data_IF_188866386484
#
_entry.id   IF_188866386484
#
_cell.length_a   1.000
_cell.length_b   1.000
_cell.length_c   1.000
_cell.angle_alpha   90.00
_cell.angle_beta   90.00
_cell.angle_gamma   90.00
#
_symmetry.space_group_name_H-M   'P 1'
#
loop_
_entity.id
_entity.type
_entity.pdbx_description
1 polymer ?
#
# COMPACT_ATOMS: atom_id res chain seq x y z
N UNK A 1 -67.06 -32.53 -20.57
CA UNK A 1 -65.60 -33.45 -21.20
C UNK A 1 -64.45 -32.11 -21.96
N UNK A 2 -64.61 -30.93 -21.37
CA UNK A 2 -63.51 -30.42 -22.04
C UNK A 2 -62.65 -29.16 -21.37
N UNK A 3 -62.29 -29.81 -20.08
CA UNK A 3 -61.15 -29.48 -19.40
C UNK A 3 -59.90 -30.02 -18.96
N UNK A 4 -59.97 -30.86 -19.59
CA UNK A 4 -58.64 -31.41 -19.33
C UNK A 4 -57.20 -31.60 -20.14
N UNK A 5 -57.50 -30.98 -21.35
CA UNK A 5 -56.08 -31.11 -22.08
C UNK A 5 -55.34 -29.90 -22.19
N UNK A 6 -55.96 -28.87 -21.22
CA UNK A 6 -55.04 -27.37 -21.56
C UNK A 6 -54.33 -27.15 -20.22
N UNK A 7 -54.92 -28.60 -19.33
CA UNK A 7 -53.89 -28.90 -18.13
C UNK A 7 -52.21 -29.43 -18.53
N UNK A 8 -52.65 -30.57 -19.00
CA UNK A 8 -50.97 -31.26 -20.14
C UNK A 8 -50.34 -30.46 -20.62
N UNK A 9 -51.14 -29.62 -21.44
CA UNK A 9 -50.07 -28.49 -22.27
C UNK A 9 -49.40 -28.06 -21.72
N UNK A 10 -49.81 -27.22 -20.46
CA UNK A 10 -49.24 -26.23 -19.28
C UNK A 10 -48.15 -26.74 -18.57
N UNK A 11 -48.32 -27.95 -17.86
CA UNK A 11 -47.06 -28.79 -17.39
C UNK A 11 -45.78 -29.01 -18.24
N UNK A 12 -45.98 -29.91 -19.63
CA UNK A 12 -45.33 -29.94 -20.70
C UNK A 12 -44.17 -28.72 -21.24
N UNK A 13 -45.26 -27.31 -21.12
CA UNK A 13 -44.12 -26.36 -21.65
C UNK A 13 -43.73 -25.69 -20.37
N UNK A 14 -43.75 -25.95 -19.03
CA UNK A 14 -43.24 -25.51 -17.65
C UNK A 14 -41.78 -26.61 -17.66
N UNK A 15 -42.45 -27.66 -17.86
CA UNK A 15 -41.20 -28.72 -17.81
C UNK A 15 -40.02 -28.37 -18.63
N UNK A 16 -40.22 -28.52 -20.31
CA UNK A 16 -39.40 -28.10 -20.72
C UNK A 16 -38.69 -26.75 -21.02
N UNK A 17 -39.05 -25.50 -20.66
CA UNK A 17 -38.87 -24.43 -20.21
C UNK A 17 -37.63 -24.51 -18.87
N UNK A 18 -38.47 -25.28 -17.98
CA UNK A 18 -37.00 -25.50 -16.72
C UNK A 18 -35.99 -26.36 -17.03
N UNK A 19 -36.53 -27.47 -18.01
CA UNK A 19 -35.04 -27.92 -18.25
C UNK A 19 -34.21 -27.56 -19.25
N UNK A 20 -34.92 -26.51 -20.12
CA UNK A 20 -33.56 -25.59 -21.14
C UNK A 20 -32.97 -25.05 -20.16
N UNK A 21 -33.85 -24.59 -19.13
CA UNK A 21 -32.74 -23.08 -18.03
C UNK A 21 -31.68 -23.68 -17.49
N UNK A 22 -32.17 -25.24 -17.21
CA UNK A 22 -30.63 -26.19 -16.34
C UNK A 22 -30.06 -26.05 -17.45
N UNK A 23 -30.09 -26.95 -18.75
CA UNK A 23 -28.80 -27.07 -19.55
C UNK A 23 -27.89 -25.97 -20.32
N UNK A 24 -28.69 -24.96 -20.30
CA UNK A 24 -27.94 -23.81 -20.32
C UNK A 24 -27.57 -22.96 -19.31
N UNK A 25 -27.96 -23.18 -18.34
CA UNK A 25 -26.46 -22.77 -17.23
C UNK A 25 -25.77 -24.11 -16.33
N UNK A 26 -25.95 -25.24 -17.08
CA UNK A 26 -24.84 -26.16 -17.04
C UNK A 26 -23.96 -26.21 -17.74
N UNK A 27 -24.25 -25.62 -19.02
CA UNK A 27 -23.60 -25.34 -20.42
C UNK A 27 -22.97 -24.04 -20.05
N UNK A 28 -23.24 -23.06 -19.42
CA UNK A 28 -22.25 -21.61 -19.01
C UNK A 28 -21.50 -21.90 -17.78
N UNK A 29 -21.46 -22.93 -16.96
CA UNK A 29 -20.67 -23.40 -16.05
C UNK A 29 -19.49 -24.16 -16.47
N UNK A 30 -19.82 -25.21 -17.52
CA UNK A 30 -18.79 -25.87 -18.06
C UNK A 30 -18.05 -25.01 -19.03
N UNK A 31 -18.37 -24.24 -19.56
CA UNK A 31 -17.44 -23.00 -20.10
C UNK A 31 -16.95 -21.62 -19.47
N UNK A 32 -16.65 -21.94 -18.23
CA UNK A 32 -16.75 -20.47 -18.15
C UNK A 32 -14.97 -21.02 -17.14
N UNK A 33 -14.78 -19.81 -17.17
CA UNK A 33 -13.28 -20.02 -16.50
C UNK A 33 -13.15 -19.96 -14.97
N UNK A 34 -14.55 -19.81 -14.17
CA UNK A 34 -14.83 -20.00 -13.27
C UNK A 34 -15.03 -21.75 -12.54
N UNK A 35 -14.94 -22.12 -13.59
CA UNK A 35 -15.28 -23.45 -12.72
C UNK A 35 -14.18 -24.41 -12.75
N UNK A 36 -13.39 -24.26 -13.53
CA UNK A 36 -11.91 -24.18 -12.64
C UNK A 36 -11.15 -23.65 -11.86
N UNK A 37 -11.60 -23.20 -11.54
CA UNK A 37 -11.19 -21.97 -9.92
C UNK A 37 -11.79 -22.25 -8.91
N UNK A 38 -13.25 -22.86 -9.06
CA UNK A 38 -13.86 -23.34 -7.94
C UNK A 38 -13.55 -24.81 -7.59
N UNK A 39 -12.95 -25.40 -8.29
CA UNK A 39 -12.46 -26.49 -7.49
C UNK A 39 -10.49 -26.47 -7.37
N UNK A 40 -10.49 -26.24 -5.91
CA UNK A 40 -8.70 -26.01 -5.87
C UNK A 40 -8.15 -27.66 -6.37
N UNK A 41 -7.22 -27.25 -7.32
CA UNK A 41 -6.38 -28.59 -7.69
C UNK A 41 -5.49 -28.77 -6.76
N UNK A 42 -4.99 -28.22 -5.52
CA UNK A 42 -3.68 -28.24 -5.03
C UNK A 42 -4.95 -29.45 -3.77
N UNK A 43 -3.61 -30.08 -3.12
CA UNK A 43 -3.98 -30.75 -1.82
C UNK A 43 -4.46 -29.05 -0.71
N UNK A 44 -5.36 -30.00 0.27
CA UNK A 44 -5.44 -28.79 1.51
C UNK A 44 -4.15 -28.64 2.17
N UNK A 45 -4.06 -27.53 2.36
CA UNK A 45 -2.62 -27.01 2.97
C UNK A 45 -3.47 -27.10 4.51
N UNK A 46 -2.24 -27.02 5.47
CA UNK A 46 -2.36 -27.60 6.87
C UNK A 46 -3.15 -26.20 7.30
N UNK A 47 -4.16 -26.58 8.33
CA UNK A 47 -4.47 -25.24 8.73
C UNK A 47 -3.57 -23.96 9.36
N UNK A 48 -3.26 -22.96 9.07
CA UNK A 48 -2.19 -22.39 10.10
C UNK A 48 -2.91 -21.68 11.08
N UNK A 49 -2.66 -22.15 12.21
CA UNK A 49 -3.44 -21.82 13.59
C UNK A 49 -2.50 -21.02 13.95
N UNK A 50 -3.14 -19.33 14.29
CA UNK A 50 -2.86 -18.54 14.79
C UNK A 50 -1.49 -17.74 13.53
N UNK A 51 -1.12 -16.33 14.43
CA UNK A 51 0.29 -15.59 13.95
C UNK A 51 1.67 -15.98 14.16
N UNK A 52 2.57 -16.35 13.31
CA UNK A 52 3.47 -16.40 13.65
C UNK A 52 4.09 -15.72 15.06
N UNK A 53 4.73 -16.35 15.99
CA UNK A 53 5.57 -15.43 16.61
C UNK A 53 6.03 -14.45 16.77
N UNK A 54 7.17 -15.28 15.92
CA UNK A 54 8.81 -14.31 14.97
C UNK A 54 8.12 -13.92 13.73
N UNK A 55 7.59 -13.14 13.42
CA UNK A 55 7.29 -12.28 12.18
C UNK A 55 8.58 -11.22 12.19
N UNK A 56 9.19 -11.12 10.77
CA UNK A 56 9.62 -10.26 10.57
C UNK A 56 9.06 -8.93 10.50
N UNK A 57 9.29 -8.15 10.60
CA UNK A 57 8.43 -6.62 10.71
C UNK A 57 9.40 -5.35 10.94
N UNK A 58 8.54 -4.44 10.53
CA UNK A 58 8.86 -3.14 10.17
C UNK A 58 9.45 -2.54 11.60
N UNK A 59 10.40 -1.53 11.92
CA UNK A 59 10.69 -1.42 13.27
C UNK A 59 10.26 0.32 13.60
N UNK A 60 8.80 0.54 12.84
CA UNK A 60 8.52 2.11 12.74
C UNK A 60 8.65 2.21 14.45
N UNK A 61 8.90 3.58 14.19
CA UNK A 61 8.75 4.53 15.42
C UNK A 61 7.01 4.83 15.79
N UNK A 62 6.64 5.69 16.78
CA UNK A 62 5.46 6.19 17.10
C UNK A 62 4.86 6.50 16.05
N UNK A 63 5.99 7.46 15.21
CA UNK A 63 4.84 7.88 13.99
C UNK A 63 4.21 9.35 14.93
N UNK A 64 4.56 10.20 16.13
CA UNK A 64 4.11 11.29 16.51
C UNK A 64 4.05 12.08 15.33
N UNK A 65 2.59 12.70 15.40
CA UNK A 65 2.42 14.10 14.63
C UNK A 65 1.98 15.26 14.98
N UNK A 66 1.55 16.21 14.44
CA UNK A 66 1.33 17.41 15.23
C UNK A 66 0.56 18.43 14.29
N UNK A 67 -0.57 19.17 13.98
CA UNK A 67 -1.25 19.87 13.09
C UNK A 67 -2.53 20.29 14.01
N UNK A 68 -2.55 21.65 13.47
CA UNK A 68 -3.60 22.56 14.55
C UNK A 68 -4.80 21.74 15.01
N UNK A 69 -5.33 22.22 16.45
CA UNK A 69 -6.47 21.26 16.57
C UNK A 69 -7.47 22.10 16.27
N UNK A 70 -8.96 21.53 16.03
CA UNK A 70 -10.08 22.00 15.32
C UNK A 70 -10.44 23.20 15.84
N UNK A 71 -10.54 23.98 16.94
CA UNK A 71 -10.53 25.06 17.19
C UNK A 71 -9.89 26.35 16.69
N UNK A 72 -9.01 25.73 16.40
CA UNK A 72 -7.42 26.62 15.79
C UNK A 72 -6.55 27.19 16.82
N UNK A 73 -6.79 26.83 17.85
CA UNK A 73 -6.32 27.50 19.55
C UNK A 73 -5.36 26.79 20.11
N UNK A 74 -5.30 25.24 19.78
CA UNK A 74 -4.20 24.43 20.31
C UNK A 74 -3.17 23.49 19.63
N UNK A 75 -2.60 22.60 19.58
CA UNK A 75 -2.25 21.45 18.82
C UNK A 75 -2.60 20.11 19.11
N UNK A 76 -2.80 19.59 17.90
CA UNK A 76 -3.50 18.48 18.37
C UNK A 76 -2.69 17.17 17.74
N UNK A 77 -1.66 16.26 18.58
CA UNK A 77 -0.82 15.74 18.64
C UNK A 77 -1.61 14.17 18.68
N UNK A 78 -0.69 13.48 17.57
CA UNK A 78 -1.36 11.62 17.29
C UNK A 78 -0.21 10.85 17.03
N UNK A 79 0.07 9.60 17.41
CA UNK A 79 0.42 8.32 17.27
C UNK A 79 0.21 7.04 17.05
N UNK A 80 1.08 6.13 16.83
CA UNK A 80 0.60 4.95 16.44
C UNK A 80 0.65 4.10 17.91
N UNK A 81 -0.10 3.19 18.11
CA UNK A 81 -0.11 2.22 19.08
C UNK A 81 1.08 0.93 18.22
N UNK A 82 1.87 0.35 19.44
CA UNK A 82 2.59 -1.02 18.21
C UNK A 82 2.47 -1.84 19.43
N UNK A 83 2.41 -3.14 18.61
CA UNK A 83 2.45 -4.48 19.35
C UNK A 83 2.76 -4.95 20.64
N UNK A 84 4.13 -3.84 20.82
CA UNK A 84 4.37 -4.22 22.43
C UNK A 84 4.16 -3.35 23.17
N UNK A 85 2.87 -2.45 22.67
CA UNK A 85 2.15 -1.95 23.73
C UNK A 85 0.65 -2.78 24.71
N UNK A 86 1.04 -3.96 24.14
CA UNK A 86 -0.05 -5.01 25.02
C UNK A 86 -1.41 -4.47 24.41
N UNK A 87 -2.05 -5.24 25.66
CA UNK A 87 -3.81 -4.60 25.08
C UNK A 87 -4.22 -3.80 26.28
N UNK A 88 -3.78 -2.87 27.02
CA UNK A 88 -4.26 -2.13 27.77
C UNK A 88 -3.11 -0.98 27.87
N UNK A 89 -2.88 -0.34 27.03
CA UNK A 89 -1.56 0.74 26.94
C UNK A 89 -1.99 1.60 27.49
N UNK A 90 -1.27 2.60 27.78
CA UNK A 90 -1.32 3.97 28.43
C UNK A 90 -0.23 4.64 27.97
N UNK A 91 -0.28 5.97 27.67
CA UNK A 91 0.84 6.84 27.41
C UNK A 91 0.94 8.36 28.33
N UNK A 92 2.14 8.85 28.29
CA UNK A 92 2.76 10.23 28.58
C UNK A 92 2.84 10.87 27.52
N UNK A 93 2.14 12.37 27.10
CA UNK A 93 3.19 13.14 26.39
C UNK A 93 3.48 14.29 27.37
N UNK A 94 4.98 14.33 26.61
CA UNK A 94 5.59 15.66 26.99
C UNK A 94 6.17 16.40 25.92
N UNK A 95 6.47 17.84 26.12
CA UNK A 95 6.66 19.03 25.82
C UNK A 95 7.80 19.51 26.24
N UNK A 96 9.10 20.01 25.34
CA UNK A 96 9.95 20.75 25.82
C UNK A 96 9.76 22.22 25.24
N UNK A 97 9.89 23.22 25.89
CA UNK A 97 10.30 24.54 24.93
C UNK A 97 10.80 25.65 25.86
N UNK A 98 11.34 26.77 25.49
CA UNK A 98 12.48 27.62 26.33
C UNK A 98 12.82 26.93 27.39
N UNK A 99 13.77 26.12 27.06
CA UNK A 99 14.59 25.19 28.64
C UNK A 99 13.65 24.25 29.42
N UNK A 100 12.43 24.32 29.24
CA UNK A 100 11.63 23.85 30.23
C UNK A 100 10.95 23.10 29.44
N UNK A 101 10.83 21.46 30.53
CA UNK A 101 10.43 20.17 29.72
C UNK A 101 9.06 19.83 30.89
N UNK A 102 7.72 19.58 30.33
CA UNK A 102 6.64 19.92 30.91
C UNK A 102 5.90 18.45 30.48
N UNK A 103 5.19 17.29 31.13
CA UNK A 103 4.51 16.25 31.20
C UNK A 103 3.08 17.20 31.33
N UNK A 104 2.84 16.96 29.73
CA UNK A 104 1.17 17.68 29.49
C UNK A 104 0.17 16.86 30.19
N UNK A 105 0.29 15.62 29.78
CA UNK A 105 -0.94 14.58 30.48
C UNK A 105 -0.69 14.19 31.81
N UNK A 106 -1.79 15.17 32.54
CA UNK A 106 -1.82 14.93 34.38
C UNK A 106 -2.13 13.17 34.24
N UNK A 107 -3.02 12.71 34.33
CA UNK A 107 -3.06 10.76 33.89
C UNK A 107 -2.81 10.53 33.00
N UNK A 108 -2.04 9.18 32.86
CA UNK A 108 -1.79 8.40 31.56
C UNK A 108 -3.12 8.49 30.81
N UNK A 109 -2.78 8.67 29.63
CA UNK A 109 -3.48 8.42 28.16
C UNK A 109 -3.97 7.43 27.83
N UNK A 110 -4.99 7.00 27.85
CA UNK A 110 -6.11 5.75 27.66
C UNK A 110 -7.03 5.44 26.68
N UNK A 111 -7.34 4.81 25.80
CA UNK A 111 -8.33 4.54 24.98
C UNK A 111 -7.68 5.21 24.03
N UNK A 112 -6.95 6.09 23.60
CA UNK A 112 -6.72 6.98 22.50
C UNK A 112 -5.32 7.33 22.28
N UNK A 113 -4.75 7.44 21.01
CA UNK A 113 -3.39 7.56 20.36
C UNK A 113 -3.54 9.11 20.14
N UNK A 114 -3.93 9.71 20.86
CA UNK A 114 -4.09 11.71 20.81
C UNK A 114 -4.31 12.57 22.11
N UNK A 115 -3.82 13.37 21.87
CA UNK A 115 -4.10 14.23 22.77
C UNK A 115 -4.36 15.90 22.22
N UNK A 116 -4.94 16.99 22.76
CA UNK A 116 -4.66 17.98 22.32
C UNK A 116 -3.71 19.17 23.40
N UNK A 117 -2.49 19.70 22.96
CA UNK A 117 -2.24 20.71 23.77
C UNK A 117 -3.15 22.10 23.80
N UNK A 118 -3.93 22.10 24.77
CA UNK A 118 -4.05 23.60 24.69
C UNK A 118 -3.64 24.96 24.85
N UNK A 119 -2.14 24.51 25.61
CA UNK A 119 -1.50 25.33 26.17
C UNK A 119 -0.17 25.58 25.37
N UNK A 120 -0.51 25.64 23.74
CA UNK A 120 1.05 25.76 23.07
C UNK A 120 1.83 27.05 23.62
N UNK A 121 3.11 26.60 23.40
CA UNK A 121 4.10 28.04 23.05
C UNK A 121 3.42 28.69 21.66
N UNK A 122 4.02 29.89 21.65
CA UNK A 122 3.69 30.60 20.13
C UNK A 122 5.42 30.23 19.30
N UNK A 123 6.08 29.60 19.98
CA UNK A 123 7.05 29.98 18.84
C UNK A 123 7.33 27.94 18.34
N UNK A 124 8.96 27.65 19.04
CA UNK A 124 8.85 25.99 18.44
C UNK A 124 8.78 25.02 19.82
N UNK A 125 8.36 24.07 19.57
CA UNK A 125 8.85 23.54 20.76
C UNK A 125 8.96 21.69 20.43
N UNK A 126 9.57 21.00 20.95
CA UNK A 126 9.71 19.56 21.07
C UNK A 126 9.16 18.57 21.88
N UNK A 127 8.11 17.92 21.07
CA UNK A 127 6.71 16.91 21.67
C UNK A 127 7.93 15.10 21.37
N UNK A 128 7.08 14.91 22.84
CA UNK A 128 7.98 13.41 22.39
C UNK A 128 6.39 12.40 23.22
N UNK A 129 6.62 11.20 22.92
CA UNK A 129 5.21 10.33 24.20
C UNK A 129 6.03 9.04 24.67
N UNK A 130 5.63 8.64 25.74
CA UNK A 130 6.04 7.41 26.56
C UNK A 130 5.32 6.63 26.56
N UNK A 131 5.22 5.33 26.17
CA UNK A 131 4.49 4.64 26.98
C UNK A 131 4.81 3.67 28.12
N UNK A 132 3.55 3.25 28.77
CA UNK A 132 3.26 2.81 29.52
C UNK A 132 3.19 1.30 29.65
N UNK A 133 3.67 0.42 31.12
CA UNK A 133 3.48 -0.67 31.12
C UNK A 133 1.99 -0.45 32.56
N UNK A 134 1.47 -2.08 32.78
CA UNK A 134 0.16 -1.92 33.57
C UNK A 134 0.97 -1.29 35.09
N UNK A 135 1.96 -1.14 35.22
CA UNK A 135 2.29 -0.63 36.57
C UNK A 135 3.48 0.67 36.12
N UNK A 136 2.53 1.13 35.20
CA UNK A 136 2.89 2.72 34.87
C UNK A 136 4.70 3.09 34.49
N UNK A 137 5.47 2.06 34.61
CA UNK A 137 7.04 1.63 33.90
C UNK A 137 6.83 2.21 32.20
N UNK A 138 7.47 3.17 32.01
CA UNK A 138 8.31 3.30 30.84
C UNK A 138 9.18 2.42 30.09
N UNK A 139 7.93 1.65 29.39
CA UNK A 139 8.47 0.49 28.53
C UNK A 139 8.95 1.15 27.13
N UNK A 140 9.07 2.07 26.43
CA UNK A 140 8.92 2.81 25.31
C UNK A 140 9.09 4.20 25.35
N UNK A 141 9.63 5.06 24.29
CA UNK A 141 9.62 6.33 24.13
C UNK A 141 10.00 6.69 22.50
N UNK A 142 9.24 7.62 21.93
CA UNK A 142 9.05 8.13 20.80
C UNK A 142 10.28 8.84 20.35
N UNK A 143 10.62 8.55 19.37
CA UNK A 143 11.92 9.86 18.88
C UNK A 143 10.96 11.30 18.89
N UNK A 144 11.87 12.12 19.05
CA UNK A 144 11.34 13.99 18.76
C UNK A 144 10.70 14.27 18.13
N UNK A 145 9.55 15.27 18.60
CA UNK A 145 8.79 16.12 17.31
C UNK A 145 9.29 17.62 17.36
N UNK A 146 10.24 18.13 16.46
CA UNK A 146 10.51 19.54 16.27
C UNK A 146 9.20 20.00 16.05
N UNK A 147 8.25 21.14 16.47
CA UNK A 147 7.51 21.46 15.66
C UNK A 147 7.63 23.35 15.98
N UNK A 148 7.37 23.70 14.71
CA UNK A 148 7.32 25.14 14.86
C UNK A 148 5.87 25.70 14.60
N UNK A 149 5.55 26.15 15.79
CA UNK A 149 3.89 26.38 16.39
C UNK A 149 3.23 27.56 16.03
N UNK A 150 4.26 28.80 15.24
CA UNK A 150 3.83 29.35 14.19
C UNK A 150 3.41 29.60 13.41
N UNK A 151 3.83 27.94 12.36
CA UNK A 151 3.28 28.21 11.10
C UNK A 151 2.86 26.58 10.68
N UNK A 152 2.37 25.66 11.79
CA UNK A 152 1.89 24.86 11.59
C UNK A 152 0.76 24.42 11.01
N UNK A 153 0.66 22.95 9.70
CA UNK A 153 -0.19 23.21 9.02
C UNK A 153 -0.70 21.65 9.20
N UNK A 154 -2.05 21.20 8.84
CA UNK A 154 -2.49 19.76 8.71
C UNK A 154 -2.05 19.33 7.87
N UNK A 155 -1.24 19.81 6.79
CA UNK A 155 -0.41 19.03 6.02
C UNK A 155 0.99 18.72 5.71
N UNK A 156 1.40 18.28 5.05
CA UNK A 156 2.94 18.08 4.97
C UNK A 156 3.29 18.61 3.11
N UNK A 157 3.78 19.27 2.88
CA UNK A 157 4.02 19.63 1.75
C UNK A 157 6.08 19.25 1.19
N UNK A 158 5.92 18.60 0.32
CA UNK A 158 7.15 17.87 -0.19
C UNK A 158 7.38 18.71 -1.48
N UNK A 159 8.22 19.20 -1.55
CA UNK A 159 8.85 19.94 -3.41
C UNK A 159 9.31 18.74 -4.08
N UNK A 160 8.84 18.27 -5.01
CA UNK A 160 9.32 17.32 -5.81
C UNK A 160 10.41 17.65 -6.81
N UNK A 161 11.61 17.08 -7.24
CA UNK A 161 12.32 17.33 -7.71
C UNK A 161 12.04 17.69 -9.26
N UNK A 162 11.37 17.09 -9.68
CA UNK A 162 10.58 17.19 -11.17
C UNK A 162 9.37 18.16 -11.52
N UNK A 163 9.41 18.75 -11.85
CA UNK A 163 8.27 19.47 -11.68
C UNK A 163 6.43 18.90 -12.67
N UNK A 164 6.68 17.66 -12.34
CA UNK A 164 5.72 16.61 -13.18
C UNK A 164 4.61 16.55 -11.67
N UNK A 165 3.57 15.69 -12.35
CA UNK A 165 2.07 15.63 -11.13
C UNK A 165 2.54 14.58 -11.18
N UNK A 166 2.47 13.87 -9.45
CA UNK A 166 2.71 12.59 -9.17
C UNK A 166 1.23 12.00 -9.33
N UNK A 167 2.15 10.53 -9.75
CA UNK A 167 0.81 9.29 -10.01
C UNK A 167 0.02 8.14 -9.16
N UNK A 168 1.78 7.65 -8.64
CA UNK A 168 1.38 7.19 -7.46
C UNK A 168 2.15 7.21 -6.49
N UNK A 169 1.54 6.65 -5.10
CA UNK A 169 2.59 6.86 -3.91
C UNK A 169 2.65 6.04 -3.17
N UNK A 170 3.37 5.19 -2.51
CA UNK A 170 4.18 4.51 -1.15
C UNK A 170 4.65 4.93 -0.33
N UNK A 171 4.47 4.39 0.96
CA UNK A 171 4.97 4.76 1.84
C UNK A 171 6.08 3.81 2.60
N UNK A 172 6.99 4.10 3.00
CA UNK A 172 7.92 2.78 3.98
C UNK A 172 9.36 3.63 4.37
N UNK A 173 9.77 3.32 5.43
CA UNK A 173 11.16 3.82 6.47
C UNK A 173 12.29 3.58 5.71
N UNK A 174 12.29 4.26 4.59
CA UNK A 174 14.27 4.03 3.63
C UNK A 174 15.31 3.99 4.29
N UNK A 175 15.34 4.75 5.18
CA UNK A 175 16.47 4.87 5.68
C UNK A 175 16.74 4.47 7.61
N UNK A 176 15.61 3.84 8.16
CA UNK A 176 15.80 3.29 8.82
C UNK A 176 15.54 4.00 10.70
N UNK A 177 14.58 5.13 10.29
CA UNK A 177 14.82 6.05 11.71
C UNK A 177 13.23 5.69 12.17
N UNK A 178 12.12 5.27 11.81
CA UNK A 178 11.44 4.85 12.13
C UNK A 178 9.63 5.72 11.50
N UNK A 179 10.03 6.55 10.76
CA UNK A 179 9.15 7.46 9.98
C UNK A 179 9.03 7.18 8.77
N UNK A 180 7.82 6.97 8.41
CA UNK A 180 7.50 7.00 6.39
C UNK A 180 8.51 7.49 5.66
N UNK A 181 8.92 7.47 5.04
CA UNK A 181 9.32 8.09 3.85
C UNK A 181 8.43 7.88 2.14
N UNK A 182 8.62 8.71 1.44
CA UNK A 182 7.58 8.72 -0.01
C UNK A 182 8.44 7.91 -1.05
N UNK A 183 8.07 7.06 -1.60
CA UNK A 183 8.46 6.72 -3.17
C UNK A 183 7.23 7.05 -3.75
N UNK A 184 7.23 7.52 -4.90
CA UNK A 184 6.33 8.85 -5.71
C UNK A 184 6.73 8.07 -7.49
N UNK A 185 5.43 7.50 -7.98
CA UNK A 185 5.48 7.38 -9.53
C UNK A 185 5.18 8.41 -10.04
N UNK A 186 6.09 9.42 -10.94
CA UNK A 186 5.90 10.38 -12.04
C UNK A 186 5.87 9.65 -13.52
N UNK A 187 5.34 10.39 -14.34
CA UNK A 187 3.93 11.59 -14.22
C UNK A 187 2.73 10.69 -13.89
N UNK A 188 1.70 11.50 -13.47
CA UNK A 188 0.19 11.11 -13.01
C UNK A 188 0.09 10.44 -14.68
N UNK A 189 -0.69 9.42 -15.06
CA UNK A 189 -0.84 8.83 -16.38
C UNK A 189 -2.06 7.82 -15.86
N UNK A 190 -3.56 8.31 -15.69
CA UNK A 190 -4.78 7.56 -15.73
C UNK A 190 -5.03 6.86 -16.87
N UNK A 191 -4.33 6.45 -17.86
CA UNK A 191 -4.69 6.32 -19.29
C UNK A 191 -4.78 4.84 -19.54
N UNK A 192 -5.72 4.21 -20.42
CA UNK A 192 -5.58 2.82 -20.23
C UNK A 192 -5.14 2.66 -21.87
N UNK A 193 -3.76 1.95 -22.31
CA UNK A 193 -2.64 1.84 -23.18
C UNK A 193 -3.69 1.20 -24.78
N UNK A 194 -3.56 1.61 -25.72
CA UNK A 194 -4.24 1.22 -27.19
C UNK A 194 -5.45 2.55 -26.91
N UNK A 195 -5.89 3.70 -26.02
CA UNK A 195 -7.15 4.42 -26.22
C UNK A 195 -6.24 5.51 -27.30
N UNK A 196 -7.11 6.39 -28.05
CA UNK A 196 -6.44 6.78 -28.78
C UNK A 196 -5.98 8.38 -28.08
N UNK A 197 -5.35 9.36 -28.69
CA UNK A 197 -4.20 10.17 -27.50
C UNK A 197 -3.91 9.98 -25.98
N UNK A 198 -3.51 8.72 -25.90
CA UNK A 198 -3.06 8.46 -24.58
C UNK A 198 -1.40 8.32 -24.74
N UNK A 199 -0.69 8.23 -26.12
CA UNK A 199 0.54 8.11 -25.95
C UNK A 199 1.54 9.22 -26.73
N UNK A 200 2.09 9.53 -25.32
CA UNK A 200 2.99 10.85 -25.55
C UNK A 200 4.82 10.41 -25.96
N UNK A 201 4.44 9.34 -25.46
CA UNK A 201 6.29 8.77 -25.68
C UNK A 201 6.88 9.04 -24.17
N UNK A 202 5.93 9.35 -23.22
CA UNK A 202 6.85 9.76 -21.96
C UNK A 202 6.82 7.97 -21.35
N UNK A 203 7.62 8.10 -20.45
CA UNK A 203 8.02 6.91 -19.52
C UNK A 203 7.90 7.01 -17.85
N UNK A 204 7.58 5.93 -17.35
CA UNK A 204 7.23 6.66 -15.75
C UNK A 204 8.50 6.39 -14.96
N UNK A 205 8.99 7.15 -13.93
CA UNK A 205 9.99 7.51 -13.12
C UNK A 205 9.33 7.26 -11.66
N UNK A 206 10.37 6.41 -10.69
CA UNK A 206 10.29 6.48 -9.70
C UNK A 206 11.17 7.28 -9.01
N UNK A 207 10.73 8.35 -7.81
CA UNK A 207 11.00 8.92 -7.10
C UNK A 207 11.34 8.48 -5.45
N UNK A 208 12.34 8.66 -4.86
CA UNK A 208 12.35 8.71 -3.53
C UNK A 208 12.78 10.33 -2.73
N UNK A 209 11.72 9.93 -1.69
CA UNK A 209 12.34 11.21 -0.92
C UNK A 209 12.06 10.99 1.04
N UNK A 210 12.67 11.34 1.32
CA UNK A 210 13.00 11.62 3.08
C UNK A 210 11.47 12.04 3.50
N UNK A 211 10.85 11.69 4.41
CA UNK A 211 10.29 12.10 5.37
C UNK A 211 10.39 13.67 5.85
N UNK A 212 11.38 14.08 5.35
CA UNK A 212 11.55 16.25 5.55
C UNK A 212 11.36 16.55 4.21
N UNK A 213 11.27 15.80 3.00
CA UNK A 213 11.11 15.88 1.76
C UNK A 213 12.50 16.35 1.06
N UNK A 214 13.57 15.35 1.75
CA UNK A 214 15.37 15.33 1.14
C UNK A 214 14.92 14.69 0.20
N UNK A 215 15.11 14.56 -0.82
CA UNK A 215 15.39 14.08 -2.70
C UNK A 215 16.48 12.90 -2.36
N UNK A 216 16.53 11.53 -2.67
CA UNK A 216 17.05 10.89 -2.66
C UNK A 216 17.79 10.63 -4.01
N UNK A 217 16.88 9.98 -4.79
CA UNK A 217 16.99 9.55 -6.48
C UNK A 217 15.78 9.53 -7.04
N UNK A 218 16.21 9.57 -8.38
CA UNK A 218 15.38 8.88 -9.26
C UNK A 218 15.60 8.17 -10.23
N UNK A 219 14.73 7.25 -10.58
CA UNK A 219 15.08 6.18 -12.25
C UNK A 219 13.75 6.27 -12.96
N UNK A 220 13.87 6.18 -14.34
CA UNK A 220 13.41 5.93 -15.21
C UNK A 220 13.10 4.50 -15.77
N UNK A 221 11.68 4.00 -15.81
CA UNK A 221 11.34 2.58 -15.82
C UNK A 221 11.33 2.22 -17.24
N UNK A 222 12.05 3.10 -17.82
CA UNK A 222 11.85 2.76 -19.70
C UNK A 222 10.61 2.54 -20.36
N UNK A 223 10.52 2.11 -21.78
CA UNK A 223 9.52 2.06 -22.64
C UNK A 223 9.24 0.84 -22.38
N UNK A 224 9.58 -0.11 -21.87
CA UNK A 224 9.29 -1.35 -21.85
C UNK A 224 8.27 -1.68 -20.66
N UNK A 225 8.04 -0.78 -19.94
CA UNK A 225 6.24 -0.26 -18.74
C UNK A 225 5.59 0.53 -19.25
N UNK A 226 4.23 -0.28 -20.02
CA UNK A 226 2.85 0.53 -20.43
C UNK A 226 2.68 1.15 -19.59
N UNK A 227 2.34 2.52 -20.22
CA UNK A 227 1.90 3.75 -19.40
C UNK A 227 -0.18 3.79 -19.21
N UNK A 228 -0.09 3.62 -18.16
CA UNK A 228 -1.04 3.38 -17.07
C UNK A 228 -1.33 3.24 -15.56
N UNK A 229 -2.49 3.21 -15.19
CA UNK A 229 -2.46 3.08 -13.54
C UNK A 229 -2.30 1.61 -12.99
N UNK A 230 -2.70 0.80 -13.89
CA UNK A 230 -2.59 -0.58 -13.67
C UNK A 230 -1.39 -1.68 -13.87
N UNK A 231 -0.31 -0.87 -14.76
CA UNK A 231 0.63 -1.62 -15.80
C UNK A 231 2.01 -1.33 -14.38
N UNK A 232 2.31 -0.60 -13.86
CA UNK A 232 3.13 -0.43 -12.99
C UNK A 232 3.54 -0.63 -11.51
N UNK A 233 2.85 -1.70 -11.26
CA UNK A 233 2.52 -2.09 -9.68
C UNK A 233 4.00 -1.61 -9.36
N UNK A 234 4.24 -1.14 -7.56
CA UNK A 234 4.63 -1.36 -6.77
C UNK A 234 4.44 -1.31 -5.54
N UNK A 235 5.22 -1.64 -4.48
CA UNK A 235 4.60 -1.78 -3.34
C UNK A 235 6.47 -1.53 -2.18
N UNK A 236 6.54 -1.10 -1.26
CA UNK A 236 7.58 -0.95 -0.23
C UNK A 236 7.02 -1.37 0.67
N UNK A 237 8.37 -2.65 1.73
CA UNK A 237 8.34 -2.71 2.76
C UNK A 237 9.78 -3.12 3.16
N UNK A 238 10.05 -3.13 4.38
CA UNK A 238 11.20 -3.98 4.57
C UNK A 238 10.93 -5.64 5.01
N UNK A 239 11.45 -5.97 3.30
CA UNK A 239 11.40 -7.54 3.16
C UNK A 239 12.51 -8.18 4.17
N UNK A 240 13.57 -7.94 4.15
CA UNK A 240 14.55 -8.38 4.71
C UNK A 240 14.60 -8.53 6.25
N UNK A 241 14.22 -7.33 6.85
CA UNK A 241 14.43 -7.50 8.15
C UNK A 241 15.56 -6.38 8.94
N UNK A 242 16.01 -5.45 7.86
CA UNK A 242 17.32 -4.98 8.26
C UNK A 242 16.76 -3.62 8.92
N UNK A 243 15.30 -3.52 8.68
CA UNK A 243 15.29 -1.74 9.46
C UNK A 243 14.80 -1.06 8.03
N UNK A 244 14.90 -1.37 6.98
CA UNK A 244 15.32 -0.32 5.84
C UNK A 244 14.14 -1.10 4.86
N UNK A 245 13.20 -0.15 4.28
CA UNK A 245 12.32 -0.56 3.30
C UNK A 245 12.88 -0.78 2.24
N UNK A 246 12.45 -2.01 1.15
CA UNK A 246 13.09 -2.06 -0.12
C UNK A 246 12.07 -1.81 -1.43
N UNK A 247 12.24 -2.20 -2.03
CA UNK A 247 10.96 -1.23 -3.51
C UNK A 247 10.81 -2.30 -4.08
N UNK A 248 9.72 -3.54 -3.95
CA UNK A 248 9.38 -4.59 -4.96
C UNK A 248 8.63 -3.52 -6.42
N UNK A 249 9.11 -3.86 -7.22
CA UNK A 249 8.11 -3.31 -8.65
C UNK A 249 8.39 -4.30 -9.84
N UNK A 250 7.45 -4.00 -10.73
CA UNK A 250 7.78 -3.88 -12.08
C UNK A 250 8.70 -3.79 -13.40
N UNK A 251 9.52 -4.57 -13.44
CA UNK A 251 10.49 -3.46 -14.47
C UNK A 251 10.89 -4.61 -15.92
N UNK A 252 11.18 -4.32 -16.81
CA UNK A 252 11.63 -4.56 -18.20
C UNK A 252 13.15 -4.00 -18.34
N UNK A 253 13.83 -4.58 -18.83
CA UNK A 253 15.20 -4.23 -19.81
C UNK A 253 14.93 -3.12 -21.15
N UNK A 254 15.94 -2.23 -21.05
CA UNK A 254 16.07 -1.48 -22.13
C UNK A 254 16.18 -1.55 -23.56
N UNK A 255 15.58 -3.28 -24.07
CA UNK A 255 15.60 -3.84 -25.37
C UNK A 255 14.04 -4.60 -25.31
N UNK A 256 13.01 -4.40 -24.06
CA UNK A 256 11.56 -4.45 -24.23
C UNK A 256 11.03 -2.97 -24.75
N UNK A 257 10.38 -2.83 -25.62
CA UNK A 257 9.40 -1.98 -26.37
C UNK A 257 8.03 -1.86 -25.92
N UNK A 258 7.61 -0.40 -26.35
CA UNK A 258 6.19 -0.31 -26.47
C UNK A 258 5.91 -0.12 -27.97
N UNK A 259 5.03 -0.98 -28.65
CA UNK A 259 4.40 -1.13 -30.29
C UNK A 259 3.92 0.84 -29.97
N UNK A 260 3.08 1.16 -31.10
CA UNK A 260 2.75 2.32 -31.51
C UNK A 260 1.25 2.81 -31.14
N UNK A 261 0.95 1.46 -29.89
CA UNK A 261 -0.20 1.46 -29.43
C UNK A 261 -0.40 1.89 -27.69
N UNK A 262 1.37 1.93 -27.49
CA UNK A 262 2.01 1.56 -26.22
C UNK A 262 1.95 0.64 -25.02
N UNK A 263 1.64 -0.67 -25.53
CA UNK A 263 1.62 -1.62 -25.38
C UNK A 263 3.17 -2.66 -25.64
N UNK A 264 3.54 -3.36 -24.61
CA UNK A 264 4.37 -4.55 -24.89
C UNK A 264 3.82 -5.91 -25.29
N UNK A 265 3.88 -6.15 -26.43
CA UNK A 265 3.10 -7.27 -26.63
C UNK A 265 4.57 -8.61 -26.62
N UNK A 266 5.84 -8.22 -26.55
CA UNK A 266 6.91 -9.15 -25.74
C UNK A 266 8.09 -8.77 -25.38
N UNK A 267 8.84 -9.41 -25.17
CA UNK A 267 10.29 -9.47 -24.79
C UNK A 267 10.37 -9.47 -22.98
N UNK A 268 11.14 -9.11 -22.10
CA UNK A 268 11.16 -9.61 -21.09
C UNK A 268 10.83 -8.64 -19.89
N UNK A 269 9.96 -9.08 -19.08
CA UNK A 269 9.59 -8.53 -17.96
C UNK A 269 10.46 -9.34 -16.69
N UNK A 270 10.31 -8.13 -15.59
CA UNK A 270 10.83 -8.72 -14.27
C UNK A 270 10.10 -8.19 -13.13
N UNK A 271 9.88 -8.80 -11.63
CA UNK A 271 9.78 -8.59 -10.43
C UNK A 271 11.00 -8.27 -9.70
N UNK A 272 11.63 -6.92 -9.93
CA UNK A 272 12.70 -6.66 -9.25
C UNK A 272 12.31 -5.95 -7.68
N UNK A 273 13.42 -6.30 -7.33
CA UNK A 273 13.44 -5.77 -5.54
C UNK A 273 14.66 -4.40 -5.73
N UNK A 274 14.38 -3.37 -5.16
CA UNK A 274 15.18 -2.39 -5.44
C UNK A 274 15.67 -1.68 -3.61
N UNK A 275 16.80 -1.59 -3.61
CA UNK A 275 16.56 -1.02 -2.74
C UNK A 275 16.50 0.52 -2.16
N UNK A 276 15.62 0.81 -1.05
CA UNK A 276 14.97 2.12 -0.73
C UNK A 276 15.58 3.22 -0.69
N UNK A 277 17.02 3.47 -0.24
CA UNK A 277 17.84 4.56 0.37
C UNK A 277 18.77 4.97 -1.33
N UNK A 278 18.66 3.94 -2.18
CA UNK A 278 19.93 4.13 -3.54
C UNK A 278 19.09 3.59 -4.44
N UNK A 279 17.83 3.11 -4.92
CA UNK A 279 17.28 2.88 -5.97
C UNK A 279 18.13 1.48 -6.49
N UNK A 280 18.82 0.81 -6.20
CA UNK A 280 19.83 -0.09 -6.31
C UNK A 280 18.78 -1.43 -6.60
N UNK A 281 19.09 -2.07 -7.32
CA UNK A 281 18.47 -3.45 -8.03
C UNK A 281 18.99 -4.39 -7.09
N UNK A 282 18.70 -5.03 -6.37
CA UNK A 282 19.25 -6.03 -5.27
C UNK A 282 18.85 -7.64 -5.23
N UNK A 283 17.51 -7.81 -6.21
CA UNK A 283 17.14 -9.13 -6.77
C UNK A 283 16.02 -8.87 -7.87
N UNK A 284 16.29 -9.99 -8.61
CA UNK A 284 14.58 -9.85 -9.53
C UNK A 284 14.36 -11.48 -9.83
N UNK A 285 13.38 -11.43 -9.97
CA UNK A 285 12.87 -12.99 -10.98
C UNK A 285 11.90 -12.49 -12.11
N UNK A 286 12.02 -13.04 -12.93
CA UNK A 286 10.97 -13.44 -14.43
C UNK A 286 9.70 -13.05 -13.74
N UNK A 287 8.62 -11.93 -14.76
CA UNK A 287 7.43 -11.49 -14.44
C UNK A 287 6.63 -12.51 -15.01
N UNK A 288 5.29 -12.58 -13.80
CA UNK A 288 4.53 -13.78 -15.11
C UNK A 288 4.26 -14.11 -16.31
N UNK A 289 4.60 -14.81 -17.23
CA UNK A 289 4.77 -14.53 -18.52
C UNK A 289 3.08 -14.57 -19.16
N UNK A 290 3.31 -13.76 -19.68
CA UNK A 290 2.06 -13.81 -21.03
C UNK A 290 1.73 -14.99 -21.73
N UNK A 291 0.58 -15.32 -22.06
CA UNK A 291 -0.05 -16.33 -22.76
C UNK A 291 -1.61 -15.96 -22.99
N UNK A 292 -1.76 -16.48 -24.50
CA UNK A 292 -3.08 -16.43 -24.87
C UNK A 292 -4.06 -17.06 -23.79
N UNK A 293 -3.88 -18.20 -23.09
CA UNK A 293 -4.85 -18.88 -22.14
C UNK A 293 -5.88 -17.82 -22.11
N UNK A 294 -5.38 -16.93 -21.28
CA UNK A 294 -6.24 -15.72 -20.53
C UNK A 294 -6.41 -14.73 -21.17
N UNK A 295 -6.47 -14.59 -22.26
CA UNK A 295 -7.41 -13.92 -23.50
C UNK A 295 -6.49 -12.41 -23.78
N UNK A 296 -6.91 -11.60 -23.77
CA UNK A 296 -6.20 -10.79 -24.57
C UNK A 296 -4.91 -9.95 -23.60
N UNK A 297 -3.63 -9.62 -24.34
CA UNK A 297 -2.82 -9.28 -23.55
C UNK A 297 -2.51 -8.38 -22.73
N UNK A 298 -3.13 -7.47 -23.12
CA UNK A 298 -3.55 -6.17 -22.24
C UNK A 298 -4.01 -6.37 -21.00
N UNK A 299 -5.06 -6.98 -20.92
CA UNK A 299 -5.64 -7.54 -19.49
C UNK A 299 -5.20 -8.31 -18.77
N UNK A 300 -3.95 -9.29 -19.04
CA UNK A 300 -3.01 -9.88 -18.74
C UNK A 300 -2.06 -8.77 -18.17
N UNK A 301 -1.21 -7.81 -18.30
CA UNK A 301 -1.19 -7.02 -17.90
C UNK A 301 -1.47 -6.12 -16.72
N UNK A 302 -2.42 -5.97 -16.07
CA UNK A 302 -3.49 -5.26 -15.27
C UNK A 302 -2.90 -5.86 -14.15
N UNK A 303 -1.76 -5.48 -13.29
CA UNK A 303 -1.42 -6.76 -12.30
C UNK A 303 -1.22 -5.38 -11.08
N UNK A 304 -1.37 -6.24 -9.66
CA UNK A 304 -0.87 -5.74 -8.90
C UNK A 304 -0.14 -6.69 -7.66
N UNK A 305 0.76 -5.81 -6.88
CA UNK A 305 1.93 -6.44 -6.22
C UNK A 305 1.16 -6.42 -4.72
N UNK A 306 1.39 -7.78 -4.00
CA UNK A 306 1.01 -7.63 -2.69
C UNK A 306 2.01 -7.97 -1.69
N UNK A 307 1.82 -8.14 -0.38
CA UNK A 307 2.81 -8.59 0.47
C UNK A 307 2.58 -9.48 1.10
N UNK A 308 2.95 -10.95 1.37
CA UNK A 308 1.90 -11.58 2.36
C UNK A 308 2.75 -12.53 2.91
N UNK A 309 2.60 -13.26 4.12
CA UNK A 309 3.41 -13.65 5.16
C UNK A 309 3.07 -15.29 4.41
N UNK A 310 3.61 -15.74 4.00
CA UNK A 310 3.11 -16.76 3.37
C UNK A 310 3.87 -18.51 4.28
N UNK A 311 4.61 -17.82 4.91
CA UNK A 311 5.68 -19.46 5.92
C UNK A 311 4.63 -18.64 7.25
N UNK A 312 4.18 -17.54 7.59
CA UNK A 312 3.97 -16.94 8.78
C UNK A 312 5.23 -16.03 9.45
N UNK A 313 6.17 -16.33 8.91
CA UNK A 313 7.45 -15.27 9.25
C UNK A 313 7.89 -14.45 8.09
N UNK A 314 8.41 -14.70 7.18
CA UNK A 314 8.76 -13.86 5.89
C UNK A 314 8.00 -13.12 4.92
N UNK A 315 7.71 -11.80 5.00
CA UNK A 315 7.04 -11.31 3.98
C UNK A 315 7.42 -11.37 2.74
#
# INVERSE_FOLDING_TARGET
MRNKKWIIGLFLVSTLVLSSINVEAQDLRERTYYYEILEPRHEPKPEIKGFATERVKEKLDRGLTATPSADGKGIYLSWRRLEQDGTDPSFHLYRSANGKTQRLSKNPIKNTCDFVDQTPVSEKATYWICALDKKKKVIDTSSKLDVDCSILRNYQSIKLNHNIKAGKIAVADLNGDGIYDYIIRTPEKNVDPGMPGTLDGSTYQIEAYLSDGTFLWSKDLGQGIEPGVWYSPFIAYDFNGDGKAEIALKTAPETTQRNEKGRVDSGEEYLSVWDGMTGKEIARVDWPERNDRYGNLVRQNRNQIGMAYLDGKTP
#
